data_IF_180740502784
#
_entry.id   IF_180740502784
#
_cell.length_a   1.000
_cell.length_b   1.000
_cell.length_c   1.000
_cell.angle_alpha   90.00
_cell.angle_beta   90.00
_cell.angle_gamma   90.00
#
_symmetry.space_group_name_H-M   'P 1'
#
loop_
_entity.id
_entity.type
_entity.pdbx_description
1 polymer ?
#
# COMPACT_ATOMS: atom_id res chain seq x y z
N UNK A 1 6.06 6.14 31.45
CA UNK A 1 6.57 4.85 31.22
C UNK A 1 8.56 4.65 31.07
N UNK A 2 8.79 5.60 31.36
CA UNK A 2 10.39 5.32 31.64
C UNK A 2 10.51 5.36 32.51
N UNK A 3 12.10 4.70 33.27
CA UNK A 3 11.88 4.59 34.85
C UNK A 3 12.93 5.87 34.74
N UNK A 4 12.93 6.57 35.92
CA UNK A 4 14.01 7.75 36.42
C UNK A 4 14.98 7.56 36.28
N UNK A 5 15.67 8.21 35.23
CA UNK A 5 17.78 7.79 35.14
C UNK A 5 18.09 7.12 35.84
N UNK A 6 17.99 7.80 37.70
CA UNK A 6 18.69 7.38 38.88
C UNK A 6 18.73 5.81 38.85
N UNK A 7 17.27 5.02 38.26
CA UNK A 7 17.10 3.94 38.68
C UNK A 7 17.75 2.77 37.15
N UNK A 8 18.25 3.35 36.98
CA UNK A 8 19.30 2.28 35.58
C UNK A 8 20.47 1.99 36.33
N UNK A 9 20.57 1.02 35.64
CA UNK A 9 21.95 0.06 35.79
C UNK A 9 22.99 0.56 34.80
N UNK A 10 24.25 0.19 36.00
CA UNK A 10 25.62 0.71 35.04
C UNK A 10 25.67 0.34 33.32
N UNK A 11 24.90 -0.78 33.04
CA UNK A 11 24.68 -1.25 31.63
C UNK A 11 23.90 -0.78 30.89
N UNK A 12 23.23 0.16 31.45
CA UNK A 12 21.78 0.90 30.69
C UNK A 12 22.83 2.05 30.49
N UNK A 13 23.25 2.27 31.32
CA UNK A 13 24.05 3.70 30.98
C UNK A 13 25.29 3.81 30.25
N UNK A 14 26.03 2.57 30.34
CA UNK A 14 27.09 2.11 29.30
C UNK A 14 26.50 2.24 27.79
N UNK A 15 25.47 1.40 27.50
CA UNK A 15 24.91 0.91 26.07
C UNK A 15 24.57 2.49 25.55
N UNK A 16 24.20 3.25 26.01
CA UNK A 16 23.53 5.17 26.21
C UNK A 16 24.69 5.69 25.34
N UNK A 17 25.91 5.25 26.41
CA UNK A 17 27.09 6.07 26.20
C UNK A 17 27.58 5.73 24.80
N UNK A 18 27.38 4.34 24.60
CA UNK A 18 27.74 3.82 23.48
C UNK A 18 27.40 4.12 21.95
N UNK A 19 25.91 4.00 22.31
CA UNK A 19 24.86 4.90 21.37
C UNK A 19 25.09 6.46 21.45
N UNK A 20 25.87 7.47 21.80
CA UNK A 20 26.25 8.61 21.53
C UNK A 20 27.40 9.00 20.95
N UNK A 21 28.33 7.87 21.02
CA UNK A 21 29.80 7.68 20.47
C UNK A 21 29.98 7.23 19.11
N UNK A 22 29.14 7.01 18.83
CA UNK A 22 29.43 6.22 17.01
C UNK A 22 29.19 7.25 16.02
N UNK A 23 29.95 6.74 15.27
CA UNK A 23 30.03 7.87 13.74
C UNK A 23 29.06 7.31 13.16
N UNK A 24 28.67 8.30 11.98
CA UNK A 24 27.62 7.85 11.03
C UNK A 24 27.80 7.34 10.33
N UNK A 25 28.87 7.07 9.95
CA UNK A 25 29.50 5.38 9.45
C UNK A 25 29.01 4.20 10.04
N UNK A 26 29.31 4.14 11.53
CA UNK A 26 28.88 3.45 12.45
C UNK A 26 27.36 2.98 12.57
N UNK A 27 26.85 4.09 12.84
CA UNK A 27 25.26 4.05 13.04
C UNK A 27 24.84 3.83 11.24
N UNK A 28 25.07 4.07 10.33
CA UNK A 28 24.61 3.36 9.04
C UNK A 28 25.29 1.87 8.92
N UNK A 29 26.14 1.44 9.00
CA UNK A 29 26.36 -0.27 9.35
C UNK A 29 25.70 -0.96 10.15
N UNK A 30 25.52 -0.31 11.39
CA UNK A 30 24.50 -0.80 12.72
C UNK A 30 22.91 -1.10 12.24
N UNK A 31 22.51 -0.06 11.72
CA UNK A 31 21.26 0.32 11.25
C UNK A 31 21.06 -1.02 9.62
N UNK A 32 21.97 -1.27 8.77
CA UNK A 32 21.95 -2.40 8.05
C UNK A 32 21.96 -3.35 8.47
N UNK A 33 22.49 -3.63 9.69
CA UNK A 33 22.83 -5.13 10.55
C UNK A 33 21.03 -5.43 11.18
N UNK A 34 20.80 -4.22 11.65
CA UNK A 34 19.36 -4.15 13.10
C UNK A 34 18.23 -4.45 11.83
N UNK A 35 18.53 -3.57 10.57
CA UNK A 35 17.39 -3.83 9.72
C UNK A 35 17.14 -5.19 8.77
N UNK A 36 18.63 -5.64 8.48
CA UNK A 36 18.68 -7.16 7.86
C UNK A 36 18.44 -8.37 9.09
N UNK A 37 18.47 -7.93 10.13
CA UNK A 37 18.56 -8.75 11.34
C UNK A 37 16.75 -8.88 11.21
N UNK A 38 15.97 -7.37 11.16
CA UNK A 38 14.52 -7.95 11.16
C UNK A 38 13.89 -8.11 9.86
N UNK A 39 14.63 -8.10 9.10
CA UNK A 39 14.25 -8.88 7.70
C UNK A 39 13.79 -10.45 7.83
N UNK A 40 14.46 -10.96 8.92
CA UNK A 40 14.24 -12.24 9.35
C UNK A 40 13.54 -12.74 10.20
N UNK A 41 12.60 -11.34 10.61
CA UNK A 41 11.60 -11.84 11.45
C UNK A 41 9.91 -12.03 10.30
N UNK A 42 9.42 -12.91 10.57
CA UNK A 42 8.77 -13.67 9.38
C UNK A 42 7.54 -12.92 9.64
N UNK A 43 6.85 -12.00 10.73
CA UNK A 43 5.98 -10.96 10.66
C UNK A 43 6.08 -9.58 10.07
N UNK A 44 7.43 -9.16 10.14
CA UNK A 44 8.04 -8.16 9.07
C UNK A 44 8.12 -8.10 8.10
N UNK A 45 8.96 -9.59 7.65
CA UNK A 45 8.79 -9.41 6.18
C UNK A 45 7.37 -9.74 5.25
N UNK A 46 6.31 -9.68 6.31
CA UNK A 46 4.78 -10.19 5.50
C UNK A 46 4.35 -9.11 5.73
N UNK A 47 4.54 -7.92 6.76
CA UNK A 47 4.10 -6.40 6.48
C UNK A 47 4.84 -5.76 5.48
N UNK A 48 6.25 -5.97 5.40
CA UNK A 48 7.19 -4.93 4.57
C UNK A 48 6.60 -5.60 2.93
N UNK A 49 6.53 -6.61 3.29
CA UNK A 49 5.83 -7.67 1.74
C UNK A 49 4.68 -7.04 1.03
N UNK A 50 3.75 -6.88 2.15
CA UNK A 50 2.34 -6.41 2.08
C UNK A 50 2.13 -4.84 1.42
N UNK A 51 2.98 -3.91 2.41
CA UNK A 51 3.43 -2.71 1.97
C UNK A 51 3.79 -2.18 0.76
N UNK A 52 4.91 -3.36 0.15
CA UNK A 52 5.91 -2.81 -0.61
C UNK A 52 5.07 -3.16 -1.89
N UNK A 53 4.20 -4.61 -2.23
CA UNK A 53 4.01 -4.66 -3.20
C UNK A 53 2.37 -3.83 -3.52
N UNK A 54 1.70 -3.88 -2.41
CA UNK A 54 0.67 -2.76 -2.44
C UNK A 54 0.95 -1.73 -2.84
N UNK A 55 2.12 -0.60 -2.75
CA UNK A 55 2.42 0.37 -3.48
C UNK A 55 2.86 0.25 -4.57
N UNK A 56 4.09 -0.39 -4.91
CA UNK A 56 5.01 -0.60 -6.09
C UNK A 56 3.34 -0.73 -7.44
N UNK A 57 2.50 -1.78 -7.09
CA UNK A 57 1.22 -2.26 -7.89
C UNK A 57 0.86 -0.90 -8.42
N UNK A 58 0.37 0.03 -7.22
CA UNK A 58 -0.15 1.16 -7.17
C UNK A 58 0.49 2.34 -8.29
N UNK A 59 1.57 2.30 -8.07
CA UNK A 59 2.82 3.29 -8.82
C UNK A 59 3.03 2.93 -9.97
N UNK A 60 3.44 1.63 -10.62
CA UNK A 60 3.10 1.08 -11.81
C UNK A 60 2.02 1.35 -12.77
N UNK A 61 0.70 0.69 -11.78
CA UNK A 61 -0.99 1.28 -12.27
C UNK A 61 -0.89 2.93 -12.73
N UNK A 62 -1.10 3.47 -11.86
CA UNK A 62 -1.04 5.17 -12.04
C UNK A 62 -0.06 5.47 -13.22
N UNK A 63 1.54 4.94 -13.47
CA UNK A 63 2.35 5.13 -14.37
C UNK A 63 1.79 5.29 -15.66
N UNK A 64 1.43 3.64 -15.84
CA UNK A 64 0.97 3.14 -16.98
C UNK A 64 -0.84 3.41 -17.34
N UNK A 65 -1.51 3.82 -16.12
CA UNK A 65 -2.92 4.21 -16.82
C UNK A 65 -3.22 4.94 -17.85
N UNK A 66 -2.82 6.48 -17.57
CA UNK A 66 -3.03 7.42 -18.49
C UNK A 66 -2.61 6.82 -20.11
N UNK A 67 -1.61 6.11 -20.37
CA UNK A 67 -0.94 6.15 -21.17
C UNK A 67 -1.92 5.16 -21.85
N UNK A 68 -2.40 4.38 -21.39
CA UNK A 68 -3.45 2.96 -21.86
C UNK A 68 -4.91 3.42 -21.83
N UNK A 69 -5.23 4.53 -21.20
CA UNK A 69 -6.35 4.96 -22.00
C UNK A 69 -6.27 5.74 -23.29
N UNK A 70 -5.33 6.46 -23.02
CA UNK A 70 -4.96 7.42 -24.24
C UNK A 70 -4.25 6.77 -25.65
N UNK A 71 -3.98 6.01 -25.65
CA UNK A 71 -3.16 4.93 -26.50
C UNK A 71 -3.53 3.53 -26.42
N UNK A 72 -4.44 3.19 -26.22
CA UNK A 72 -4.60 1.73 -26.21
C UNK A 72 -6.40 1.46 -26.32
N UNK A 73 -6.47 2.25 -25.61
CA UNK A 73 -8.55 2.09 -25.72
C UNK A 73 -8.66 3.47 -26.97
N UNK A 74 -7.71 4.41 -27.08
CA UNK A 74 -7.86 5.29 -28.18
C UNK A 74 -9.20 6.57 -27.49
N UNK A 75 -8.90 6.40 -26.30
CA UNK A 75 -9.96 7.70 -25.50
C UNK A 75 -9.02 8.87 -25.41
N UNK A 76 -9.76 10.21 -25.37
CA UNK A 76 -9.44 11.29 -24.90
C UNK A 76 -8.76 11.40 -23.52
N UNK A 77 -7.44 12.42 -23.38
CA UNK A 77 -6.50 12.21 -21.96
C UNK A 77 -7.84 12.85 -20.93
N UNK A 78 -9.28 13.61 -21.34
CA UNK A 78 -9.68 14.36 -19.99
C UNK A 78 -10.28 12.88 -19.58
N UNK A 79 -10.99 12.40 -20.74
CA UNK A 79 -11.38 10.77 -19.74
C UNK A 79 -10.43 9.91 -18.79
N UNK A 80 -9.33 9.91 -19.32
CA UNK A 80 -7.98 9.43 -18.81
C UNK A 80 -8.38 10.06 -17.14
N UNK A 81 -8.23 11.30 -17.12
CA UNK A 81 -8.49 12.09 -15.98
C UNK A 81 -9.60 11.59 -14.98
N UNK A 82 -11.17 12.06 -16.13
CA UNK A 82 -12.22 11.39 -14.95
C UNK A 82 -11.98 9.89 -14.42
N UNK A 83 -11.36 9.20 -15.41
CA UNK A 83 -11.16 7.69 -14.70
C UNK A 83 -10.80 8.05 -13.25
N UNK A 84 -9.44 8.21 -13.48
CA UNK A 84 -8.57 8.57 -12.16
C UNK A 84 -9.25 9.63 -10.89
N UNK A 85 -10.09 10.10 -11.55
CA UNK A 85 -10.81 11.10 -10.09
C UNK A 85 -11.41 10.66 -9.91
N UNK A 86 -12.74 9.37 -10.73
CA UNK A 86 -13.76 8.60 -10.11
C UNK A 86 -12.67 7.35 -8.73
N UNK A 87 -11.48 6.85 -9.23
CA UNK A 87 -10.65 6.11 -8.52
C UNK A 87 -10.51 6.82 -6.87
N UNK A 88 -9.85 7.88 -7.14
CA UNK A 88 -9.47 9.14 -6.06
C UNK A 88 -11.01 8.88 -5.26
N UNK A 89 -12.33 8.93 -5.57
CA UNK A 89 -13.85 9.72 -4.73
C UNK A 89 -13.67 8.65 -4.32
N UNK A 90 -13.93 7.24 -5.02
CA UNK A 90 -14.11 5.51 -4.40
C UNK A 90 -13.14 5.19 -3.45
N UNK A 91 -11.66 5.92 -3.53
CA UNK A 91 -10.82 5.62 -2.72
C UNK A 91 -10.78 6.00 -1.47
N UNK A 92 -11.73 7.20 -1.12
CA UNK A 92 -11.97 7.82 -0.20
C UNK A 92 -13.12 7.01 0.77
N UNK A 93 -13.89 6.24 0.01
CA UNK A 93 -15.08 5.50 0.21
C UNK A 93 -14.60 4.41 0.69
N UNK A 94 -13.68 3.59 -0.01
CA UNK A 94 -13.21 2.08 0.44
C UNK A 94 -12.38 2.40 1.89
N UNK A 95 -11.61 3.78 2.04
CA UNK A 95 -10.99 3.91 3.60
C UNK A 95 -12.08 3.79 4.89
N UNK A 96 -13.18 4.43 4.63
CA UNK A 96 -14.10 4.42 5.50
C UNK A 96 -15.06 3.14 5.26
N UNK A 97 -15.16 2.53 4.34
CA UNK A 97 -15.73 0.99 4.31
C UNK A 97 -15.05 -0.25 5.09
N UNK A 98 -13.29 0.09 4.98
CA UNK A 98 -12.36 -1.16 5.15
C UNK A 98 -12.47 -0.95 6.99
N UNK A 99 -12.59 0.40 7.87
CA UNK A 99 -12.85 0.29 9.06
C UNK A 99 -13.56 -0.85 9.73
N UNK A 100 -14.95 -1.30 9.05
CA UNK A 100 -16.18 -2.12 10.08
C UNK A 100 -15.10 -3.42 9.58
N UNK A 101 -14.73 -3.33 8.17
CA UNK A 101 -14.66 -4.70 7.23
C UNK A 101 -13.28 -5.74 7.99
N UNK A 102 -12.46 -4.31 8.77
CA UNK A 102 -11.05 -5.26 8.91
C UNK A 102 -11.76 -5.56 10.39
N UNK A 103 -12.70 -4.68 11.52
CA UNK A 103 -13.05 -5.14 12.77
C UNK A 103 -13.60 -6.56 12.81
N UNK A 104 -14.60 -6.81 11.90
CA UNK A 104 -15.44 -7.63 11.36
C UNK A 104 -14.73 -9.65 11.04
N UNK A 105 -13.92 -9.09 10.19
CA UNK A 105 -12.94 -9.98 9.35
C UNK A 105 -11.50 -10.36 10.03
N UNK A 106 -10.98 -9.19 10.58
CA UNK A 106 -9.50 -8.98 10.71
C UNK A 106 -8.40 -8.89 9.42
N UNK A 107 -7.46 -8.41 9.70
CA UNK A 107 -6.77 -7.65 8.90
C UNK A 107 -6.01 -8.41 7.41
N UNK A 108 -5.62 -9.45 7.87
CA UNK A 108 -5.24 -10.66 6.73
C UNK A 108 -5.97 -11.13 6.13
N UNK A 109 -7.16 -11.92 5.99
CA UNK A 109 -8.03 -11.72 4.90
C UNK A 109 -9.11 -10.46 4.37
N UNK A 110 -9.23 -9.27 4.68
CA UNK A 110 -9.70 -8.09 4.56
C UNK A 110 -8.82 -7.89 3.46
N UNK A 111 -7.29 -7.99 3.65
CA UNK A 111 -5.68 -7.55 3.03
C UNK A 111 -6.78 -8.37 1.68
N UNK A 112 -6.42 -9.72 1.48
CA UNK A 112 -6.71 -10.37 0.73
C UNK A 112 -7.98 -10.23 -0.76
N UNK A 113 -8.72 -9.75 0.28
CA UNK A 113 -9.59 -9.64 -0.54
C UNK A 113 -9.97 -8.67 -1.56
N UNK A 114 -9.23 -7.09 -0.88
CA UNK A 114 -8.83 -5.88 -1.30
C UNK A 114 -7.64 -6.40 -2.74
N UNK A 115 -6.38 -6.80 -2.46
CA UNK A 115 -5.86 -7.72 -3.32
C UNK A 115 -6.30 -7.97 -4.74
N UNK A 116 -7.39 -9.04 -4.16
CA UNK A 116 -7.86 -9.66 -5.35
C UNK A 116 -9.10 -8.60 -6.27
N UNK A 117 -9.52 -7.53 -5.42
CA UNK A 117 -10.57 -7.23 -6.08
C UNK A 117 -9.41 -6.05 -7.51
N UNK A 118 -8.97 -5.31 -6.75
CA UNK A 118 -7.33 -4.88 -7.53
C UNK A 118 -7.22 -5.21 -8.45
N UNK A 119 -6.88 -6.75 -8.56
CA UNK A 119 -6.37 -7.15 -9.36
C UNK A 119 -7.21 -7.62 -10.58
N UNK A 120 -8.65 -8.23 -10.32
CA UNK A 120 -9.38 -8.48 -10.48
C UNK A 120 -9.91 -6.76 -11.73
N UNK A 121 -10.22 -5.85 -11.04
CA UNK A 121 -9.85 -4.80 -11.54
C UNK A 121 -9.03 -4.40 -12.89
N UNK A 122 -7.79 -4.80 -12.77
CA UNK A 122 -6.42 -4.41 -13.82
C UNK A 122 -6.82 -4.92 -14.58
N UNK A 123 -7.20 -7.00 -14.44
CA UNK A 123 -7.30 -7.47 -15.43
C UNK A 123 -8.96 -7.36 -16.68
N UNK A 124 -10.24 -6.60 -15.95
CA UNK A 124 -10.94 -6.31 -16.41
C UNK A 124 -10.18 -5.05 -17.41
N UNK A 125 -10.02 -4.25 -17.04
CA UNK A 125 -9.40 -3.59 -18.10
C UNK A 125 -8.54 -4.01 -19.19
N UNK A 126 -7.48 -4.87 -18.85
CA UNK A 126 -6.79 -5.63 -19.79
C UNK A 126 -8.52 -6.70 -21.40
N UNK A 127 -8.85 -6.51 -20.04
CA UNK A 127 -10.10 -7.62 -21.06
C UNK A 127 -10.81 -6.54 -22.25
N UNK A 128 -11.21 -5.42 -21.98
CA UNK A 128 -11.96 -4.44 -22.51
C UNK A 128 -11.24 -4.18 -23.66
N UNK A 129 -9.96 -4.02 -24.06
CA UNK A 129 -9.04 -3.79 -24.88
C UNK A 129 -9.32 -5.13 -25.83
N UNK A 130 -9.89 -6.62 -25.39
CA UNK A 130 -9.75 -7.68 -26.06
C UNK A 130 -11.22 -7.70 -26.68
N UNK A 131 -12.07 -7.26 -25.73
CA UNK A 131 -13.65 -7.32 -26.24
C UNK A 131 -13.98 -6.37 -26.74
N UNK A 132 -12.86 -5.25 -27.43
CA UNK A 132 -13.45 -3.96 -27.73
C UNK A 132 -14.46 -3.18 -27.26
N UNK A 133 -14.86 -3.35 -26.13
CA UNK A 133 -15.69 -2.43 -25.56
C UNK A 133 -15.03 -1.32 -25.07
N UNK A 134 -14.64 -0.54 -25.93
CA UNK A 134 -13.41 0.58 -25.23
C UNK A 134 -14.24 2.10 -25.19
N UNK A 135 -15.67 1.56 -25.93
CA UNK A 135 -16.74 2.52 -25.95
C UNK A 135 -18.04 2.99 -24.72
N UNK A 136 -17.86 1.65 -24.07
CA UNK A 136 -18.39 1.76 -23.06
C UNK A 136 -18.19 2.83 -21.83
N UNK A 137 -18.23 4.10 -21.77
CA UNK A 137 -18.00 4.69 -20.78
C UNK A 137 -18.50 4.33 -19.35
N UNK A 138 -19.81 4.25 -18.96
CA UNK A 138 -20.09 3.55 -18.16
C UNK A 138 -19.27 2.20 -17.06
N UNK A 139 -18.99 1.56 -18.22
CA UNK A 139 -18.14 -0.07 -18.25
C UNK A 139 -16.78 0.69 -17.37
N UNK A 140 -16.09 1.91 -18.39
CA UNK A 140 -14.64 2.06 -17.68
C UNK A 140 -15.30 2.96 -16.32
N UNK A 141 -16.19 3.77 -16.16
CA UNK A 141 -16.07 4.48 -14.88
C UNK A 141 -16.87 2.80 -13.82
N UNK A 142 -17.48 1.72 -14.01
CA UNK A 142 -17.81 1.13 -13.14
C UNK A 142 -16.16 0.38 -12.84
N UNK A 143 -15.50 -0.20 -13.92
CA UNK A 143 -14.60 -0.77 -13.39
C UNK A 143 -12.94 0.55 -12.88
N UNK A 144 -13.67 1.51 -12.75
CA UNK A 144 -12.47 2.82 -12.02
C UNK A 144 -12.81 2.35 -10.39
N UNK A 145 -14.32 2.64 -10.26
CA UNK A 145 -15.13 2.56 -8.84
C UNK A 145 -14.73 1.26 -8.22
N UNK A 146 -14.49 -0.11 -8.89
CA UNK A 146 -13.49 -1.23 -8.11
C UNK A 146 -12.19 -1.17 -8.50
N UNK A 147 -11.45 -0.79 -8.98
CA UNK A 147 -9.89 -0.29 -8.87
C UNK A 147 -9.40 0.77 -7.99
N UNK A 148 -10.70 1.75 -7.69
CA UNK A 148 -10.67 2.97 -6.67
C UNK A 148 -11.07 2.26 -4.83
N UNK A 149 -11.77 1.44 -5.40
CA UNK A 149 -12.01 0.55 -3.52
C UNK A 149 -10.41 -0.25 -3.21
N UNK A 150 -10.70 -1.04 -4.19
CA UNK A 150 -9.45 -2.39 -4.49
C UNK A 150 -7.93 -0.64 -4.09
N UNK A 151 -7.48 0.07 -4.33
CA UNK A 151 -6.43 1.17 -3.99
C UNK A 151 -6.91 1.72 -2.88
N UNK A 152 -8.02 1.77 -1.94
CA UNK A 152 -8.34 2.27 -0.80
C UNK A 152 -7.52 1.29 0.12
N UNK A 153 -8.16 0.08 -0.23
CA UNK A 153 -7.75 -1.06 1.02
C UNK A 153 -6.81 -1.35 0.99
N UNK A 154 -6.09 -1.55 -0.08
CA UNK A 154 -4.35 -2.08 -0.13
C UNK A 154 -3.85 -1.06 0.57
N UNK A 155 -3.88 0.12 0.78
CA UNK A 155 -3.72 1.38 1.36
C UNK A 155 -4.10 1.68 2.93
N UNK A 156 -5.16 1.26 3.50
CA UNK A 156 -5.74 0.95 4.76
C UNK A 156 -5.04 0.34 5.80
N UNK A 157 -5.20 -1.33 4.68
CA UNK A 157 -4.63 -2.38 5.72
C UNK A 157 -2.97 -2.57 6.35
N UNK A 158 -2.40 -2.39 5.67
CA UNK A 158 -0.91 -2.54 6.37
C UNK A 158 -1.01 -1.41 7.19
N UNK A 159 -1.63 -0.10 7.42
CA UNK A 159 -1.41 0.93 8.07
C UNK A 159 -2.08 0.78 9.37
N UNK A 160 -3.55 0.12 9.24
CA UNK A 160 -4.17 -0.43 10.18
C UNK A 160 -3.31 -1.60 11.14
N UNK A 161 -2.51 -2.21 10.69
CA UNK A 161 -1.90 -3.40 11.08
C UNK A 161 -0.26 -3.24 11.96
N UNK A 162 -0.26 -1.50 11.74
CA UNK A 162 1.17 -1.01 12.54
C UNK A 162 0.68 -0.38 14.07
N UNK A 163 -0.31 -0.67 14.42
CA UNK A 163 -1.01 -0.30 15.75
C UNK A 163 -0.99 -1.25 16.83
N UNK A 164 -0.99 -2.68 16.60
CA UNK A 164 -1.30 -3.96 17.21
C UNK A 164 0.35 -4.68 17.18
#
# INVERSE_FOLDING_TARGET
WERPREAWSESALRAEAEKQNLTLAQSLNRLGIELSSTLRIKIFRQHLGMYLGGYIAQDVFNAVFTYYVVFVLMQEAAVASNLLGTMAIFQFIAVIAMIPLCIRFGPAPSYRMVVGLFGLSSLSYALLYYAGLSDVYSLLLLISAVAGLGRGGINYVPWNTYTY
#
